data_IF_404785971230
#
_entry.id   IF_404785971230
#
_cell.length_a   1.000
_cell.length_b   1.000
_cell.length_c   1.000
_cell.angle_alpha   90.00
_cell.angle_beta   90.00
_cell.angle_gamma   90.00
#
_symmetry.space_group_name_H-M   'P 1'
#
loop_
_entity.id
_entity.type
_entity.pdbx_description
1 polymer ?
#
# COMPACT_ATOMS: atom_id res chain seq x y z
N UNK A 1 66.14 -44.00 -24.41
CA UNK A 1 65.97 -43.71 -23.22
C UNK A 1 65.21 -42.36 -22.88
N UNK A 2 63.88 -42.97 -22.30
CA UNK A 2 63.51 -41.92 -22.21
C UNK A 2 63.59 -41.47 -20.87
N UNK A 3 63.99 -39.78 -20.57
CA UNK A 3 64.07 -39.57 -18.80
C UNK A 3 63.75 -38.01 -19.27
N UNK A 4 62.66 -38.26 -18.49
CA UNK A 4 62.36 -36.92 -17.68
C UNK A 4 62.16 -35.38 -18.57
N UNK A 5 61.13 -34.07 -18.07
CA UNK A 5 60.76 -33.27 -17.50
C UNK A 5 59.47 -32.85 -17.35
N UNK A 6 58.63 -33.19 -16.53
CA UNK A 6 57.60 -32.35 -16.58
C UNK A 6 57.66 -30.75 -16.52
N UNK A 7 56.91 -30.10 -16.79
CA UNK A 7 56.73 -28.78 -16.35
C UNK A 7 55.10 -27.74 -17.52
N UNK A 8 54.25 -28.71 -16.57
CA UNK A 8 52.99 -27.98 -16.30
C UNK A 8 52.63 -26.95 -15.85
N UNK A 9 52.91 -25.38 -17.12
CA UNK A 9 52.87 -23.90 -16.68
C UNK A 9 50.98 -23.74 -15.87
N UNK A 10 51.07 -23.67 -14.71
CA UNK A 10 49.87 -23.56 -14.29
C UNK A 10 49.92 -21.99 -14.47
N UNK A 11 49.46 -21.34 -15.75
CA UNK A 11 48.72 -20.04 -15.83
C UNK A 11 47.76 -19.77 -14.49
N UNK A 12 47.41 -19.18 -13.57
CA UNK A 12 46.36 -18.60 -12.65
C UNK A 12 46.07 -17.51 -12.89
N UNK A 13 44.96 -17.23 -13.70
CA UNK A 13 44.04 -16.24 -14.11
C UNK A 13 43.34 -15.89 -12.70
N UNK A 14 44.00 -15.02 -12.25
CA UNK A 14 43.35 -14.65 -11.19
C UNK A 14 42.71 -13.56 -11.92
N UNK A 15 41.01 -13.69 -12.27
CA UNK A 15 40.33 -12.70 -12.45
C UNK A 15 39.88 -11.88 -11.12
N UNK A 16 40.75 -10.91 -11.15
CA UNK A 16 40.12 -9.60 -10.19
C UNK A 16 38.76 -9.44 -10.93
N UNK A 17 37.47 -9.63 -9.83
CA UNK A 17 36.58 -8.96 -9.99
C UNK A 17 36.91 -7.59 -9.79
N UNK A 18 37.21 -6.53 -10.86
CA UNK A 18 37.09 -5.34 -10.69
C UNK A 18 35.75 -5.14 -10.64
N UNK A 19 34.88 -5.20 -9.84
CA UNK A 19 33.63 -4.86 -9.24
C UNK A 19 34.04 -3.01 -8.48
N UNK A 20 34.65 -1.93 -9.53
CA UNK A 20 33.79 -0.91 -9.48
C UNK A 20 32.55 -0.83 -9.01
N UNK A 21 32.05 -1.32 -8.07
CA UNK A 21 30.46 -1.23 -7.39
C UNK A 21 30.83 -0.39 -7.15
N UNK A 22 29.78 1.02 -6.48
CA UNK A 22 29.51 1.70 -5.93
C UNK A 22 29.19 0.73 -5.05
N UNK A 23 29.35 0.89 -3.56
CA UNK A 23 29.32 0.43 -2.47
C UNK A 23 27.71 0.84 -2.48
N UNK A 24 26.32 0.49 -2.44
CA UNK A 24 25.42 0.90 -2.74
C UNK A 24 25.11 1.18 -0.89
N UNK A 25 25.30 2.10 -0.48
CA UNK A 25 25.34 2.31 1.16
C UNK A 25 23.58 1.97 1.19
N UNK A 26 23.78 0.71 1.81
CA UNK A 26 22.42 -0.15 2.42
C UNK A 26 21.94 0.61 3.46
N UNK A 27 21.41 1.74 3.17
CA UNK A 27 20.38 2.08 4.46
C UNK A 27 20.26 1.35 5.50
N UNK A 28 20.69 1.90 6.77
CA UNK A 28 20.32 1.19 7.95
C UNK A 28 19.18 1.14 8.11
N UNK A 29 18.80 -0.06 8.57
CA UNK A 29 17.71 -0.16 8.99
C UNK A 29 17.41 0.46 10.73
N UNK A 30 16.17 1.03 10.71
CA UNK A 30 15.60 2.03 11.54
C UNK A 30 15.63 0.82 13.20
N UNK A 31 16.44 1.46 13.60
CA UNK A 31 16.31 0.43 14.78
C UNK A 31 14.57 0.49 15.86
N UNK A 32 14.09 1.58 15.34
CA UNK A 32 12.56 1.46 16.26
C UNK A 32 11.86 0.43 15.81
N UNK A 33 11.70 -0.08 14.49
CA UNK A 33 10.87 -1.07 14.11
C UNK A 33 11.85 -2.46 14.19
N UNK A 34 12.10 -2.54 14.79
CA UNK A 34 12.75 -3.78 15.05
C UNK A 34 11.88 -5.18 15.61
N UNK A 35 11.94 -5.94 14.81
CA UNK A 35 11.34 -7.09 15.30
C UNK A 35 9.93 -6.95 14.90
N UNK A 36 9.58 -6.19 13.41
CA UNK A 36 8.47 -5.89 13.05
C UNK A 36 8.06 -7.40 12.46
N UNK A 37 6.95 -7.90 12.35
CA UNK A 37 6.33 -9.09 11.59
C UNK A 37 6.37 -9.33 10.49
N UNK A 38 6.01 -7.58 9.98
CA UNK A 38 6.52 -7.40 7.82
C UNK A 38 7.00 -6.56 7.80
N UNK A 39 8.71 -6.08 6.92
CA UNK A 39 9.18 -5.32 6.42
C UNK A 39 8.56 -4.98 5.10
N UNK A 40 8.26 -3.82 4.79
CA UNK A 40 7.99 -3.62 3.09
C UNK A 40 9.02 -2.99 2.69
N UNK A 41 9.44 -3.71 1.59
CA UNK A 41 10.75 -3.57 0.71
C UNK A 41 10.34 -2.08 0.07
N UNK A 42 11.84 -1.24 -0.32
CA UNK A 42 11.73 -0.11 -1.17
C UNK A 42 11.23 -0.48 -1.88
N UNK A 43 11.00 -1.45 -3.23
CA UNK A 43 10.24 -1.57 -3.97
C UNK A 43 8.78 -1.35 -4.18
N UNK A 44 8.23 -2.21 -3.65
CA UNK A 44 6.88 -2.15 -2.82
C UNK A 44 6.42 -1.03 -2.10
N UNK A 45 7.14 -0.24 -1.73
CA UNK A 45 6.79 0.88 -1.30
C UNK A 45 6.60 1.71 -1.86
N UNK A 46 7.60 2.43 -3.21
CA UNK A 46 7.47 2.92 -4.07
C UNK A 46 6.19 2.82 -4.97
N UNK A 47 5.65 1.70 -5.51
CA UNK A 47 5.16 0.83 -5.71
C UNK A 47 3.51 1.18 -5.49
N UNK A 48 3.59 0.53 -3.83
CA UNK A 48 2.21 1.40 -3.22
C UNK A 48 1.79 2.94 -3.29
N UNK A 49 2.86 3.43 -3.42
CA UNK A 49 2.91 5.09 -3.34
C UNK A 49 2.20 5.47 -4.63
N UNK A 50 2.44 4.97 -5.99
CA UNK A 50 2.34 5.43 -7.15
C UNK A 50 1.10 4.81 -7.30
N UNK A 51 0.27 3.89 -6.72
CA UNK A 51 -0.88 3.27 -6.60
C UNK A 51 -1.75 4.17 -6.49
N UNK A 52 -1.52 4.35 -4.85
CA UNK A 52 -2.33 5.18 -3.74
C UNK A 52 -2.64 6.79 -4.45
N UNK A 53 -1.46 7.14 -5.23
CA UNK A 53 -1.18 8.66 -5.78
C UNK A 53 -2.62 8.55 -6.77
N UNK A 54 -2.76 7.50 -7.87
CA UNK A 54 -3.58 7.20 -8.93
C UNK A 54 -4.91 6.56 -8.17
N UNK A 55 -4.79 6.31 -7.13
CA UNK A 55 -6.10 6.13 -6.83
C UNK A 55 -6.88 7.57 -5.84
N UNK A 56 -6.20 8.40 -5.44
CA UNK A 56 -6.42 9.37 -4.81
C UNK A 56 -7.02 10.56 -6.02
N UNK A 57 -6.33 10.69 -6.92
CA UNK A 57 -5.91 11.67 -8.04
C UNK A 57 -7.73 11.18 -8.76
N UNK A 58 -7.62 9.42 -8.90
CA UNK A 58 -9.32 9.08 -9.54
C UNK A 58 -10.21 9.47 -8.43
N UNK A 59 -10.23 8.84 -7.22
CA UNK A 59 -11.60 9.38 -6.57
C UNK A 59 -11.74 10.37 -6.22
N UNK A 60 -10.65 11.60 -6.00
CA UNK A 60 -10.68 12.70 -5.01
C UNK A 60 -10.20 13.83 -5.92
N UNK A 61 -10.11 14.28 -7.01
CA UNK A 61 -9.27 14.75 -8.20
C UNK A 61 -9.40 16.50 -7.68
N UNK A 62 -10.48 16.39 -6.78
CA UNK A 62 -10.33 18.07 -6.43
C UNK A 62 -10.43 18.27 -4.36
N UNK A 63 -10.05 17.03 -3.75
CA UNK A 63 -10.16 17.45 -2.52
C UNK A 63 -8.95 17.87 -1.80
N UNK A 64 -9.47 18.97 -1.05
CA UNK A 64 -8.02 19.20 -0.76
C UNK A 64 -7.85 19.23 0.78
N UNK A 65 -7.08 19.56 1.10
CA UNK A 65 -6.20 18.96 2.66
C UNK A 65 -7.53 19.36 3.86
N UNK A 66 -8.27 20.75 3.82
CA UNK A 66 -9.36 21.14 4.72
C UNK A 66 -10.15 20.33 4.59
N UNK A 67 -11.06 19.87 3.16
CA UNK A 67 -12.28 18.94 3.33
C UNK A 67 -11.75 17.55 3.91
N UNK A 68 -10.14 17.14 3.52
CA UNK A 68 -10.11 16.16 4.26
C UNK A 68 -9.75 16.24 6.17
N UNK A 69 -9.77 16.95 6.17
CA UNK A 69 -9.60 17.42 7.83
C UNK A 69 -11.06 17.42 8.60
N UNK A 70 -11.91 17.83 7.43
CA UNK A 70 -13.42 17.28 8.24
C UNK A 70 -14.27 16.26 7.35
N UNK A 71 -13.45 15.29 6.95
CA UNK A 71 -14.37 14.15 6.85
C UNK A 71 -15.25 13.20 7.93
N UNK A 72 -16.02 12.97 7.81
CA UNK A 72 -16.83 11.91 8.95
C UNK A 72 -16.26 10.44 8.47
N UNK A 73 -16.43 9.95 9.75
CA UNK A 73 -15.76 8.38 10.19
C UNK A 73 -15.73 7.91 8.72
N UNK A 74 -16.93 7.38 8.24
CA UNK A 74 -17.29 7.15 6.83
C UNK A 74 -16.76 7.29 5.87
N UNK A 75 -16.55 8.84 5.57
CA UNK A 75 -15.29 9.62 4.53
C UNK A 75 -14.37 8.75 4.54
N UNK A 76 -13.98 8.77 5.99
CA UNK A 76 -12.22 9.16 6.48
C UNK A 76 -11.84 7.35 5.85
N UNK A 77 -13.06 6.57 6.33
CA UNK A 77 -12.73 4.67 6.37
C UNK A 77 -12.63 4.30 5.00
N UNK A 78 -13.30 5.08 4.24
CA UNK A 78 -13.59 4.23 2.43
C UNK A 78 -11.97 5.55 1.93
N UNK A 79 -11.77 6.47 2.60
CA UNK A 79 -10.59 7.63 2.06
C UNK A 79 -9.38 6.34 2.43
N UNK A 80 -9.39 5.98 3.43
CA UNK A 80 -8.04 5.27 3.81
C UNK A 80 -7.70 3.97 3.12
N UNK A 81 -9.30 3.51 2.95
CA UNK A 81 -8.93 1.34 2.59
C UNK A 81 -8.92 1.88 0.50
N UNK A 82 -9.29 2.94 0.03
CA UNK A 82 -9.60 2.84 -1.23
C UNK A 82 -8.35 3.41 -1.74
N UNK A 83 -7.63 4.67 -0.59
CA UNK A 83 -6.39 4.83 -0.97
C UNK A 83 -5.09 4.72 -0.56
N UNK A 84 -5.19 4.46 0.58
CA UNK A 84 -3.96 3.54 1.16
C UNK A 84 -4.18 2.02 0.99
N UNK A 85 -5.19 0.76 1.56
CA UNK A 85 -5.01 -0.04 1.72
C UNK A 85 -5.45 -1.21 0.81
N UNK A 86 -5.98 -0.87 -0.22
CA UNK A 86 -6.58 -1.42 -1.40
C UNK A 86 -5.19 -1.55 -2.36
N UNK A 87 -4.58 -0.37 -2.68
CA UNK A 87 -3.08 -0.14 -2.86
C UNK A 87 -2.27 -0.84 -2.14
N UNK A 88 -2.02 -1.08 -1.20
CA UNK A 88 -1.44 -1.60 -0.04
C UNK A 88 -1.18 -3.32 -0.89
N UNK A 89 -2.50 -3.67 -0.51
CA UNK A 89 -3.09 -5.25 -0.92
C UNK A 89 -2.77 -5.62 -2.01
N UNK A 90 -2.82 -4.59 -3.02
CA UNK A 90 -2.48 -5.17 -4.94
C UNK A 90 -1.14 -5.22 -4.57
N UNK A 91 -0.87 -5.01 -4.03
CA UNK A 91 1.43 -5.08 -4.05
C UNK A 91 1.61 -6.10 -3.44
N UNK A 92 1.13 -5.95 -1.99
CA UNK A 92 1.85 -7.14 -1.04
C UNK A 92 0.97 -8.21 -0.58
N UNK A 93 -0.16 -8.19 -1.05
CA UNK A 93 -1.69 -9.51 -1.11
C UNK A 93 -2.01 -9.37 0.33
N UNK A 94 -3.51 -9.66 0.10
CA UNK A 94 -4.32 -9.43 1.35
C UNK A 94 -3.86 -9.83 2.96
N UNK A 95 -3.10 -10.86 2.99
CA UNK A 95 -2.46 -11.75 3.95
C UNK A 95 -1.30 -11.12 4.73
N UNK A 96 -0.61 -10.41 4.00
CA UNK A 96 0.75 -9.65 3.91
C UNK A 96 0.10 -8.21 4.52
N UNK A 97 -1.23 -8.00 4.39
CA UNK A 97 -1.77 -6.13 4.71
C UNK A 97 -2.24 -6.86 6.29
N UNK A 98 -3.03 -7.60 6.34
CA UNK A 98 -3.60 -7.81 7.30
C UNK A 98 -2.29 -8.65 9.00
N UNK A 99 -1.38 -8.82 8.03
CA UNK A 99 0.20 -8.44 9.25
C UNK A 99 0.22 -7.41 9.58
N UNK A 100 0.83 -7.04 8.68
CA UNK A 100 1.07 -5.23 8.87
C UNK A 100 -0.29 -4.65 9.72
N UNK A 101 -0.85 -4.75 9.28
CA UNK A 101 -2.39 -3.60 10.29
C UNK A 101 -2.48 -4.49 11.80
N UNK A 102 -1.91 -6.00 11.99
CA UNK A 102 -2.07 -6.77 13.24
C UNK A 102 -0.67 -6.08 14.12
N UNK A 103 -0.02 -5.63 13.61
CA UNK A 103 1.58 -5.30 13.84
C UNK A 103 2.10 -3.66 14.52
N UNK A 104 1.98 -3.01 15.04
CA UNK A 104 2.29 -1.79 15.58
C UNK A 104 3.39 -1.57 14.82
N UNK A 105 4.68 -2.23 14.71
CA UNK A 105 5.73 -2.12 14.61
C UNK A 105 6.28 -2.22 12.45
N UNK A 106 5.05 -3.64 12.47
CA UNK A 106 5.36 -3.21 10.61
C UNK A 106 4.25 -2.38 10.23
N UNK A 107 3.21 -1.80 10.77
CA UNK A 107 2.47 -0.44 10.00
C UNK A 107 3.32 0.69 9.85
N UNK A 108 4.29 0.95 11.42
CA UNK A 108 5.02 2.04 11.81
C UNK A 108 5.50 2.17 10.63
N UNK A 109 6.44 0.78 10.00
CA UNK A 109 7.81 0.97 9.01
C UNK A 109 6.67 1.02 8.08
N UNK A 110 5.75 0.79 7.33
CA UNK A 110 5.25 0.46 6.38
C UNK A 110 5.30 2.00 6.34
N UNK A 111 4.33 2.81 7.04
CA UNK A 111 4.06 4.27 7.25
C UNK A 111 5.44 5.27 7.10
N UNK A 112 6.65 5.03 7.86
CA UNK A 112 7.69 5.35 7.45
C UNK A 112 8.44 5.16 5.79
N UNK A 113 8.00 3.98 5.45
CA UNK A 113 8.66 3.55 3.59
C UNK A 113 7.51 4.51 3.01
N UNK A 114 6.54 4.93 2.99
CA UNK A 114 5.33 4.90 2.31
C UNK A 114 5.77 6.79 2.03
N UNK A 115 6.13 7.55 3.44
CA UNK A 115 6.74 9.00 3.42
C UNK A 115 8.15 9.39 2.84
N UNK A 116 9.04 7.70 3.13
CA UNK A 116 10.45 8.02 2.66
C UNK A 116 10.38 8.29 0.89
N UNK A 117 8.93 7.31 0.85
CA UNK A 117 9.00 7.40 -1.10
C UNK A 117 7.78 8.47 -1.80
N UNK A 118 7.23 8.92 -1.04
CA UNK A 118 6.11 9.96 -1.19
C UNK A 118 6.34 10.69 -2.70
N UNK A 119 7.64 11.52 -2.49
CA UNK A 119 8.30 12.23 -3.61
C UNK A 119 9.29 11.51 -4.63
N UNK A 120 9.34 9.83 -4.21
CA UNK A 120 10.02 9.22 -5.71
C UNK A 120 9.31 8.05 -5.91
N UNK A 121 7.70 7.83 -6.06
CA UNK A 121 6.91 6.93 -6.53
C UNK A 121 7.85 6.05 -7.47
N UNK A 122 7.20 4.97 -7.37
CA UNK A 122 7.51 4.10 -9.02
C UNK A 122 7.19 4.75 -10.22
N UNK A 123 7.45 4.51 -11.56
CA UNK A 123 7.05 4.43 -12.75
C UNK A 123 6.28 3.82 -13.05
N UNK A 124 4.75 3.46 -12.77
CA UNK A 124 3.94 2.43 -13.17
C UNK A 124 2.67 2.76 -14.46
N UNK A 125 2.33 2.16 -15.31
CA UNK A 125 1.61 2.37 -16.23
C UNK A 125 0.10 3.41 -15.53
N UNK A 126 0.16 4.11 -16.23
CA UNK A 126 -1.30 5.48 -15.92
C UNK A 126 -2.84 4.22 -15.40
N UNK A 127 -3.11 4.40 -15.12
CA UNK A 127 -5.22 4.03 -14.60
C UNK A 127 -5.99 4.17 -15.97
N UNK A 128 -5.95 3.55 -16.90
CA UNK A 128 -7.66 4.12 -17.44
C UNK A 128 -8.63 4.48 -17.01
N UNK A 129 -9.31 5.49 -18.37
CA UNK A 129 -10.68 6.10 -17.79
C UNK A 129 -11.30 5.11 -17.60
N UNK A 130 -11.49 4.35 -17.60
CA UNK A 130 -12.49 2.71 -17.57
C UNK A 130 -12.16 2.15 -16.21
N UNK A 131 -11.08 1.89 -15.97
CA UNK A 131 -10.73 1.85 -14.71
C UNK A 131 -11.07 2.44 -13.27
N UNK A 132 -10.76 3.78 -13.37
CA UNK A 132 -11.26 5.27 -12.55
C UNK A 132 -12.51 5.48 -12.51
N UNK A 133 -13.32 5.01 -13.44
CA UNK A 133 -14.84 5.01 -13.73
C UNK A 133 -15.79 3.76 -12.92
N UNK A 134 -14.51 2.98 -12.88
CA UNK A 134 -15.37 1.71 -11.94
C UNK A 134 -14.73 1.71 -10.34
N UNK A 135 -13.57 2.59 -10.09
CA UNK A 135 -13.07 2.65 -8.87
C UNK A 135 -13.80 4.23 -8.22
N UNK A 136 -14.23 4.66 -8.86
CA UNK A 136 -14.92 5.69 -8.47
C UNK A 136 -16.52 4.90 -7.97
N UNK A 137 -17.20 4.00 -8.70
CA UNK A 137 -18.33 3.90 -8.76
C UNK A 137 -18.40 2.71 -7.40
N UNK A 138 -17.09 2.02 -7.70
CA UNK A 138 -17.22 1.49 -6.36
C UNK A 138 -16.94 1.84 -4.67
N UNK A 139 -15.67 3.10 -4.90
CA UNK A 139 -16.02 3.79 -3.57
C UNK A 139 -17.09 4.32 -3.18
N UNK A 140 -18.07 4.75 -4.38
CA UNK A 140 -19.17 5.74 -3.74
C UNK A 140 -20.07 4.87 -3.27
N UNK A 141 -19.80 3.55 -3.77
CA UNK A 141 -20.96 2.40 -3.63
C UNK A 141 -20.67 1.72 -2.06
N UNK A 142 -19.73 1.86 -1.78
CA UNK A 142 -19.16 0.81 -0.28
C UNK A 142 -19.76 2.25 0.42
N UNK A 143 -19.19 3.57 -0.04
CA UNK A 143 -19.70 4.76 1.00
C UNK A 143 -21.33 4.49 1.62
N UNK A 144 -22.29 4.43 0.48
CA UNK A 144 -23.47 4.37 0.51
C UNK A 144 -23.56 3.51 1.87
N UNK A 145 -23.06 2.11 1.74
CA UNK A 145 -23.33 0.90 2.69
C UNK A 145 -23.06 1.32 3.63
N UNK A 146 -21.46 1.60 4.11
CA UNK A 146 -20.97 2.28 5.18
C UNK A 146 -21.71 3.23 5.61
N UNK A 147 -22.18 4.24 5.63
CA UNK A 147 -23.42 5.18 5.59
C UNK A 147 -25.07 4.56 6.00
N UNK A 148 -24.72 3.78 5.84
CA UNK A 148 -26.47 2.88 6.19
C UNK A 148 -27.22 2.47 5.35
N UNK A 149 -27.17 2.94 4.12
CA UNK A 149 -27.88 2.93 2.84
C UNK A 149 -27.95 1.43 2.45
N UNK A 150 -28.60 0.67 2.60
CA UNK A 150 -29.03 -0.64 2.17
C UNK A 150 -29.20 -1.13 0.76
N UNK A 151 -28.01 -1.73 0.59
CA UNK A 151 -27.73 -2.31 -0.84
C UNK A 151 -27.94 -3.60 -0.98
N UNK A 152 -29.01 -4.29 -1.41
CA UNK A 152 -29.41 -6.06 -1.24
C UNK A 152 -27.68 -6.65 -1.85
N UNK A 153 -27.14 -7.88 -1.37
CA UNK A 153 -26.16 -8.47 -1.76
C UNK A 153 -26.85 -9.55 -2.84
N UNK A 154 -27.63 -9.18 -3.47
CA UNK A 154 -28.73 -9.94 -4.65
C UNK A 154 -29.09 -8.57 -5.94
N UNK A 155 -28.79 -9.47 -6.80
CA UNK A 155 -29.45 -8.98 -8.29
C UNK A 155 -30.52 -7.84 -7.74
N UNK A 156 -30.38 -6.52 -7.74
CA UNK A 156 -31.62 -5.61 -7.41
C UNK A 156 -32.40 -5.28 -8.53
N UNK A 157 -33.70 -5.98 -8.19
CA UNK A 157 -34.67 -4.95 -9.76
C UNK A 157 -35.67 -4.05 -8.27
N UNK A 158 -35.18 -2.49 -9.33
CA UNK A 158 -34.89 -1.24 -8.59
C UNK A 158 -36.82 -1.66 -7.58
N UNK A 159 -36.70 -1.65 -6.09
CA UNK A 159 -37.59 -1.25 -5.30
C UNK A 159 -37.09 -0.02 -4.19
N UNK A 160 -37.23 1.32 -4.33
CA UNK A 160 -37.28 2.33 -3.63
C UNK A 160 -38.12 1.72 -2.31
N UNK A 161 -37.99 1.25 -0.85
CA UNK A 161 -37.85 1.71 0.32
C UNK A 161 -37.25 1.06 1.56
N UNK A 162 -36.76 1.71 2.34
CA UNK A 162 -36.64 1.52 4.00
C UNK A 162 -35.65 2.38 4.56
N UNK A 163 -36.14 2.88 5.64
CA UNK A 163 -35.70 3.75 6.40
C UNK A 163 -33.94 3.68 6.87
N UNK A 164 -33.59 4.60 7.64
CA UNK A 164 -32.54 4.95 8.22
C UNK A 164 -32.55 4.22 9.02
N UNK A 165 -31.77 3.14 9.48
CA UNK A 165 -31.11 2.33 10.51
C UNK A 165 -29.93 3.02 10.97
N UNK A 166 -29.50 3.17 11.73
CA UNK A 166 -27.66 2.85 12.69
C UNK A 166 -26.67 2.40 11.37
N UNK A 167 -25.42 3.17 10.55
CA UNK A 167 -25.07 2.60 9.52
C UNK A 167 -24.25 1.46 10.22
N UNK A 168 -24.13 0.57 8.98
CA UNK A 168 -23.40 -0.44 9.51
C UNK A 168 -22.22 -0.60 10.41
N UNK A 169 -22.82 -0.65 11.78
CA UNK A 169 -21.88 -0.94 12.73
C UNK A 169 -20.34 -0.16 12.76
N UNK A 170 -20.49 1.25 12.75
CA UNK A 170 -19.23 2.18 12.34
C UNK A 170 -18.78 2.35 14.21
N UNK A 171 -18.72 2.32 14.80
CA UNK A 171 -19.06 3.17 15.97
C UNK A 171 -18.63 1.40 17.26
N UNK A 172 -18.61 0.94 17.09
CA UNK A 172 -18.16 -0.74 17.45
C UNK A 172 -16.87 -1.27 16.78
N UNK A 173 -16.57 -1.62 15.54
CA UNK A 173 -15.96 -2.04 15.15
C UNK A 173 -14.39 -1.58 15.18
N UNK A 174 -14.26 -2.49 15.72
CA UNK A 174 -12.30 -2.19 15.74
C UNK A 174 -11.44 -1.98 14.43
N UNK A 175 -11.83 -2.97 13.66
CA UNK A 175 -11.23 -2.58 12.44
C UNK A 175 -11.68 -1.32 11.32
N UNK A 176 -12.53 -0.85 11.65
CA UNK A 176 -12.87 0.23 11.29
C UNK A 176 -12.11 1.17 11.51
N UNK A 177 -11.85 1.52 13.12
CA UNK A 177 -11.12 2.41 14.05
C UNK A 177 -9.52 2.37 13.50
N UNK A 178 -8.95 0.85 13.53
CA UNK A 178 -7.81 0.63 13.07
C UNK A 178 -7.24 1.29 11.58
N UNK A 179 -8.21 1.01 10.67
CA UNK A 179 -8.28 1.62 9.09
C UNK A 179 -8.45 2.96 9.10
N UNK A 180 -9.57 3.96 10.18
CA UNK A 180 -9.04 4.96 9.91
C UNK A 180 -7.65 6.10 10.18
N UNK A 181 -7.06 4.89 11.97
CA UNK A 181 -5.78 5.52 12.85
C UNK A 181 -4.95 5.26 11.30
N UNK A 182 -4.84 4.22 11.07
CA UNK A 182 -3.55 4.17 10.29
C UNK A 182 -3.90 4.60 9.02
N UNK A 183 -4.66 4.93 7.97
CA UNK A 183 -5.11 5.94 7.53
C UNK A 183 -4.54 7.55 7.40
N UNK A 184 -5.32 7.78 8.13
CA UNK A 184 -4.71 8.87 9.03
C UNK A 184 -3.60 9.54 9.47
N UNK A 185 -2.56 8.38 9.82
CA UNK A 185 -1.17 8.41 9.95
C UNK A 185 -0.40 8.80 8.93
N UNK A 186 -1.02 8.30 7.34
CA UNK A 186 -0.06 7.88 6.30
C UNK A 186 -0.01 9.62 5.70
N UNK A 187 -1.57 10.72 6.09
CA UNK A 187 -1.33 11.30 6.04
C UNK A 187 -0.65 12.88 6.16
N UNK A 188 -0.45 12.35 7.41
CA UNK A 188 0.35 13.62 8.17
C UNK A 188 2.04 13.09 7.90
#
# INVERSE_FOLDING_TARGET
MLKKIMLVGMTVLTVGCSFSGKSVQQEAFPGEFANADYVLSDKDAQRWVALSEQASQCIYPNLTRIQQAHFSKEDAYIHSQYVFFYPLEEVIGEQYVKIVQGDEKSMGYAQYQFKKFKNSPADIEKMSNKQCQTLRAQAKDDLAVVKGQYKSGMVEEVKTDAKSGDGVATNDNKFFFDIIKWGSALLL
#
